data_IF_617435940377
#
_entry.id   IF_617435940377
#
_cell.length_a   1.000
_cell.length_b   1.000
_cell.length_c   1.000
_cell.angle_alpha   90.00
_cell.angle_beta   90.00
_cell.angle_gamma   90.00
#
_symmetry.space_group_name_H-M   'P 1'
#
loop_
_entity.id
_entity.type
_entity.pdbx_description
1 polymer ?
#
# COMPACT_ATOMS: atom_id res chain seq x y z
N UNK A 1 13.59 -39.53 -25.48
CA UNK A 1 13.33 -38.19 -26.16
C UNK A 1 11.92 -38.35 -25.31
N UNK A 2 11.33 -37.56 -24.63
CA UNK A 2 10.89 -37.33 -23.38
C UNK A 2 9.11 -36.51 -23.27
N UNK A 3 9.25 -36.98 -21.91
CA UNK A 3 7.75 -36.68 -21.27
C UNK A 3 7.90 -35.27 -20.48
N UNK A 4 7.36 -34.12 -21.31
CA UNK A 4 7.73 -33.07 -20.25
C UNK A 4 6.34 -33.25 -19.73
N UNK A 5 6.70 -33.52 -18.22
CA UNK A 5 5.16 -32.73 -17.60
C UNK A 5 5.37 -31.34 -17.36
N UNK A 6 3.55 -31.01 -18.04
CA UNK A 6 3.29 -29.50 -17.38
C UNK A 6 3.42 -29.36 -16.19
N UNK A 7 4.57 -27.95 -16.28
CA UNK A 7 4.26 -26.80 -15.49
C UNK A 7 2.58 -26.45 -15.55
N UNK A 8 1.89 -25.98 -15.28
CA UNK A 8 0.77 -25.63 -15.00
C UNK A 8 0.89 -24.18 -14.03
N UNK A 9 1.36 -23.71 -14.26
CA UNK A 9 1.70 -21.98 -13.46
C UNK A 9 0.47 -21.93 -13.00
N UNK A 10 0.12 -21.40 -11.92
CA UNK A 10 -0.98 -20.80 -11.05
C UNK A 10 -1.23 -19.75 -12.04
N UNK A 11 -2.92 -19.67 -12.42
CA UNK A 11 -3.13 -18.80 -12.70
C UNK A 11 -2.91 -17.28 -12.16
N UNK A 12 -2.29 -16.43 -12.55
CA UNK A 12 -2.01 -14.82 -12.41
C UNK A 12 -3.21 -14.46 -12.04
N UNK A 13 -3.86 -14.47 -11.05
CA UNK A 13 -5.17 -13.81 -10.74
C UNK A 13 -5.11 -12.30 -11.95
N UNK A 14 -5.96 -12.38 -12.42
CA UNK A 14 -6.14 -10.99 -13.16
C UNK A 14 -6.70 -10.47 -12.48
N UNK A 15 -5.95 -9.04 -12.44
CA UNK A 15 -6.42 -7.75 -11.51
C UNK A 15 -7.08 -7.13 -12.47
N UNK A 16 -8.37 -6.45 -12.69
CA UNK A 16 -9.44 -5.91 -13.63
C UNK A 16 -8.57 -4.55 -13.69
N UNK A 17 -8.67 -3.66 -14.40
CA UNK A 17 -8.21 -2.22 -14.14
C UNK A 17 -9.20 -1.61 -14.04
N UNK A 18 -9.11 -0.62 -13.02
CA UNK A 18 -9.97 0.02 -12.40
C UNK A 18 -9.94 1.59 -12.50
N UNK A 19 -9.66 2.18 -13.59
CA UNK A 19 -8.93 3.67 -14.04
C UNK A 19 -9.93 4.60 -13.00
N UNK A 20 -11.58 4.35 -13.27
CA UNK A 20 -12.12 5.41 -12.08
C UNK A 20 -11.63 5.02 -10.82
N UNK A 21 -11.31 4.43 -10.11
CA UNK A 21 -11.08 4.49 -8.70
C UNK A 21 -9.16 4.87 -8.59
N UNK A 22 -8.40 4.78 -9.80
CA UNK A 22 -7.44 5.38 -9.46
C UNK A 22 -7.40 6.91 -9.59
N UNK A 23 -8.30 6.93 -10.53
CA UNK A 23 -8.70 8.84 -10.46
C UNK A 23 -9.39 9.36 -9.18
N UNK A 24 -10.16 8.54 -8.53
CA UNK A 24 -10.85 8.64 -7.15
C UNK A 24 -9.40 8.72 -6.56
N UNK A 25 -8.47 8.30 -6.25
CA UNK A 25 -7.41 8.30 -5.53
C UNK A 25 -6.56 9.56 -5.99
N UNK A 26 -6.18 9.99 -6.83
CA UNK A 26 -5.51 11.05 -7.34
C UNK A 26 -6.01 12.10 -7.10
N UNK A 27 -7.70 12.35 -6.83
CA UNK A 27 -8.36 13.72 -6.41
C UNK A 27 -8.43 13.46 -5.13
N UNK A 28 -7.69 12.48 -4.60
CA UNK A 28 -8.17 12.50 -3.05
C UNK A 28 -6.78 13.21 -2.66
N UNK A 29 -5.55 12.85 -3.36
CA UNK A 29 -3.93 13.59 -2.97
C UNK A 29 -4.32 15.50 -2.81
N UNK A 30 -5.53 15.96 -3.09
CA UNK A 30 -5.45 17.18 -2.73
C UNK A 30 -5.75 17.46 -1.34
N UNK A 31 -6.45 16.33 -0.58
CA UNK A 31 -6.97 16.82 0.70
C UNK A 31 -5.85 16.46 1.55
N UNK A 32 -6.15 16.22 3.15
CA UNK A 32 -5.03 16.01 3.99
C UNK A 32 -5.22 14.55 4.31
N UNK A 33 -6.34 13.84 3.95
CA UNK A 33 -6.64 12.66 4.67
C UNK A 33 -7.60 11.86 3.13
N UNK A 34 -7.42 10.81 2.75
CA UNK A 34 -8.24 9.98 1.86
C UNK A 34 -8.37 8.92 2.44
N UNK A 35 -9.81 8.42 2.89
CA UNK A 35 -10.05 7.32 3.62
C UNK A 35 -10.72 6.01 2.36
N UNK A 36 -10.01 4.87 2.63
CA UNK A 36 -10.68 4.17 1.33
C UNK A 36 -11.44 2.73 2.45
N UNK A 37 -13.06 2.94 1.81
CA UNK A 37 -13.81 2.24 3.08
C UNK A 37 -14.21 1.10 2.11
N UNK A 38 -14.33 -0.30 2.02
CA UNK A 38 -15.65 -1.18 1.63
C UNK A 38 -14.91 -2.87 2.62
N UNK A 39 -16.14 -3.39 2.09
CA UNK A 39 -16.03 -5.03 3.14
C UNK A 39 -14.72 -5.70 2.91
N UNK A 40 -14.52 -6.19 3.94
CA UNK A 40 -13.60 -7.17 3.46
C UNK A 40 -13.41 -8.00 1.89
N UNK A 41 -12.46 -8.75 1.49
CA UNK A 41 -12.56 -9.24 0.14
C UNK A 41 -12.44 -8.15 -1.25
N UNK A 42 -13.43 -7.42 -1.36
CA UNK A 42 -13.40 -6.27 -2.04
C UNK A 42 -12.11 -5.30 -2.69
N UNK A 43 -10.88 -5.96 -2.39
CA UNK A 43 -9.57 -5.41 -2.79
C UNK A 43 -9.19 -4.53 -2.97
N UNK A 44 -9.57 -3.85 -1.93
CA UNK A 44 -8.60 -2.61 -0.92
C UNK A 44 -7.67 -2.27 -1.40
N UNK A 45 -6.52 -3.38 0.14
CA UNK A 45 -5.24 -3.46 -0.81
C UNK A 45 -4.75 -3.73 -1.99
N UNK A 46 -5.46 -4.43 -3.01
CA UNK A 46 -4.93 -4.82 -4.28
C UNK A 46 -5.33 -2.95 -5.36
N UNK A 47 -5.92 -2.56 -5.01
CA UNK A 47 -6.20 -0.56 -5.45
C UNK A 47 -5.47 0.02 -4.99
N UNK A 48 -4.36 0.25 -3.90
CA UNK A 48 -3.88 0.59 -3.29
C UNK A 48 -2.84 0.61 -3.45
N UNK A 49 -2.57 -0.82 -3.98
CA UNK A 49 -1.41 -1.66 -4.70
C UNK A 49 -1.17 -1.01 -5.99
N UNK A 50 -2.14 -1.71 -6.98
CA UNK A 50 -2.08 -0.72 -8.42
C UNK A 50 -2.14 1.16 -8.12
N UNK A 51 -2.77 1.25 -7.55
CA UNK A 51 -2.65 2.81 -7.67
C UNK A 51 -1.07 3.44 -7.34
N UNK A 52 -0.52 2.55 -6.16
CA UNK A 52 0.99 3.07 -5.97
C UNK A 52 1.77 2.83 -6.92
N UNK A 53 1.55 1.82 -7.98
CA UNK A 53 2.65 1.40 -8.67
C UNK A 53 2.64 2.09 -9.83
N UNK A 54 1.70 2.95 -10.15
CA UNK A 54 1.31 4.29 -10.89
C UNK A 54 1.99 5.13 -10.35
N UNK A 55 1.97 5.30 -9.27
CA UNK A 55 2.17 6.92 -8.70
C UNK A 55 3.88 7.44 -8.52
N UNK A 56 3.70 8.39 -9.55
CA UNK A 56 5.27 9.02 -10.09
C UNK A 56 5.77 9.78 -8.26
N UNK A 57 5.81 9.45 -7.00
CA UNK A 57 5.85 9.73 -6.08
C UNK A 57 6.33 8.69 -4.78
N UNK A 58 7.22 9.28 -3.73
CA UNK A 58 7.57 7.88 -2.91
C UNK A 58 6.42 7.90 -1.80
N UNK A 59 6.33 6.43 -1.80
CA UNK A 59 5.37 6.06 -1.07
C UNK A 59 5.84 5.01 0.28
N UNK A 60 5.57 5.22 1.80
CA UNK A 60 5.50 4.49 2.78
C UNK A 60 4.01 3.92 3.33
N UNK A 61 4.52 2.25 3.70
CA UNK A 61 3.23 1.36 4.54
C UNK A 61 3.17 1.98 5.94
N UNK A 62 2.42 1.77 6.33
CA UNK A 62 2.28 2.22 7.85
C UNK A 62 0.60 0.67 8.20
N UNK A 63 1.30 -0.39 8.11
CA UNK A 63 0.04 -1.38 8.93
C UNK A 63 -0.47 -0.86 10.12
N UNK A 64 -1.78 -0.30 11.21
CA UNK A 64 -1.94 -0.32 12.33
C UNK A 64 -2.59 -1.54 12.92
N UNK A 65 -2.84 -1.94 13.95
CA UNK A 65 -3.47 -2.29 14.62
C UNK A 65 -3.81 -1.58 16.18
N UNK A 66 -4.62 -2.38 16.26
CA UNK A 66 -5.39 -1.79 18.06
C UNK A 66 -4.32 -1.68 18.94
N UNK A 67 -3.00 -2.18 19.27
CA UNK A 67 -2.08 -1.85 19.76
C UNK A 67 -1.57 -0.68 19.67
N UNK A 68 -1.87 -0.11 18.41
CA UNK A 68 -1.10 0.93 18.27
C UNK A 68 -1.69 2.49 18.40
N UNK A 69 -2.53 2.22 19.77
CA UNK A 69 -3.26 3.19 20.13
C UNK A 69 -2.74 3.92 21.06
N UNK A 70 -1.45 3.14 21.40
CA UNK A 70 -0.44 4.10 22.20
C UNK A 70 0.21 5.11 21.52
N UNK A 71 0.45 6.40 21.90
CA UNK A 71 0.98 7.28 20.82
C UNK A 71 2.33 7.84 20.63
N UNK A 72 3.34 6.47 21.68
CA UNK A 72 4.57 6.40 21.33
C UNK A 72 4.78 5.52 20.20
N UNK A 73 4.09 3.89 20.50
CA UNK A 73 4.37 3.15 19.47
C UNK A 73 3.81 3.40 18.09
N UNK A 74 2.74 4.34 17.40
CA UNK A 74 2.53 5.12 16.34
C UNK A 74 3.27 5.47 15.84
N UNK A 75 3.98 6.87 16.21
CA UNK A 75 4.86 7.23 16.01
C UNK A 75 6.32 7.20 15.65
N UNK A 76 6.80 5.84 16.44
CA UNK A 76 7.94 5.37 15.94
C UNK A 76 7.84 4.53 14.81
N UNK A 77 6.83 4.15 14.57
CA UNK A 77 6.33 3.22 13.33
C UNK A 77 5.98 3.71 12.51
N UNK A 78 5.59 5.15 12.71
CA UNK A 78 5.48 6.46 11.41
C UNK A 78 6.46 6.50 11.54
N UNK A 79 7.55 7.10 11.62
CA UNK A 79 8.64 7.43 11.51
C UNK A 79 9.51 6.30 10.73
N UNK A 80 9.11 5.50 11.44
CA UNK A 80 10.26 4.23 10.55
C UNK A 80 9.73 3.69 9.54
N UNK A 81 8.47 3.93 9.03
CA UNK A 81 7.73 4.22 7.77
C UNK A 81 8.33 5.14 6.60
N UNK A 82 8.60 6.34 7.09
CA UNK A 82 8.98 7.67 6.54
C UNK A 82 10.72 7.01 6.45
N UNK A 83 11.32 6.63 7.27
CA UNK A 83 12.63 6.41 7.32
C UNK A 83 12.74 5.80 5.77
N UNK A 84 11.77 4.68 5.25
CA UNK A 84 12.14 3.76 4.32
C UNK A 84 12.20 4.77 2.53
N UNK A 85 11.35 5.68 2.86
CA UNK A 85 11.98 6.85 1.65
C UNK A 85 13.54 7.70 1.84
N UNK A 86 13.43 8.06 3.43
CA UNK A 86 14.55 9.51 4.03
C UNK A 86 14.89 8.78 4.88
N UNK A 87 16.20 8.05 5.07
CA UNK A 87 16.72 7.75 6.17
C UNK A 87 16.85 8.41 7.80
N UNK A 88 17.35 9.80 6.92
CA UNK A 88 17.51 10.41 8.17
C UNK A 88 16.12 11.42 8.85
N UNK A 89 14.72 10.54 8.48
CA UNK A 89 13.86 11.34 8.69
C UNK A 89 13.92 11.28 10.42
N UNK A 90 13.61 11.85 11.22
CA UNK A 90 13.19 11.79 12.73
C UNK A 90 14.24 11.73 13.46
N UNK A 91 15.72 11.63 12.90
CA UNK A 91 16.90 11.87 13.52
C UNK A 91 16.95 12.98 14.64
N UNK A 92 16.23 13.94 14.87
CA UNK A 92 16.55 14.96 15.90
C UNK A 92 15.32 15.32 16.80
N UNK A 93 14.76 14.01 17.03
CA UNK A 93 13.30 13.87 17.63
C UNK A 93 13.72 12.53 18.77
N UNK A 94 14.81 11.89 18.37
CA UNK A 94 15.38 10.92 19.55
C UNK A 94 16.96 11.63 20.20
#
# INVERSE_FOLDING_TARGET
>A
MPEQGDRQGTPLRRIRPRPHLIDKLNAGLTGKLTLISAPAGFGKTTLVNEWAMAAEMPIAWLSLDEEDSDPVRFWRYFIAGLQTIHAEFGEQIM
#
